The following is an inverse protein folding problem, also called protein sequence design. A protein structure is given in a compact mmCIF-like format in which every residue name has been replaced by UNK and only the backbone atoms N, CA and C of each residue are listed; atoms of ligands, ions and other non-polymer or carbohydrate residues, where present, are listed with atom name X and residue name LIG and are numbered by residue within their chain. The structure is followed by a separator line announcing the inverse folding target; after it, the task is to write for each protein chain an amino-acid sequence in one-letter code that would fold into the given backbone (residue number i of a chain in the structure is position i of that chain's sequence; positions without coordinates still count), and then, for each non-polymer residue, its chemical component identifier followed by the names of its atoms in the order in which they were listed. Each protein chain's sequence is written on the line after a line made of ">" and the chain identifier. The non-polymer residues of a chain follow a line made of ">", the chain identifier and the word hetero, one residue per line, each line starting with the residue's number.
data_IF_352655402304
#
_entry.id   IF_352655402304
#
_cell.length_a   1.000
_cell.length_b   1.000
_cell.length_c   1.000
_cell.angle_alpha   90.00
_cell.angle_beta   90.00
_cell.angle_gamma   90.00
#
_symmetry.space_group_name_H-M   'P 1'
#
loop_
_entity.id
_entity.type
_entity.pdbx_description
1 polymer ?
#
# COMPACT_ATOMS: atom_id res chain seq x y z
N UNK A 1 -11.55 9.13 -1.76
CA UNK A 1 -10.30 8.26 -1.51
C UNK A 1 -9.44 9.20 -0.06
N UNK A 2 -10.11 8.88 0.93
CA UNK A 2 -9.60 9.13 2.29
C UNK A 2 -8.64 8.01 2.49
N UNK A 3 -8.74 6.19 2.21
CA UNK A 3 -8.43 5.37 2.53
C UNK A 3 -6.69 5.21 2.37
N UNK A 4 -6.43 6.41 0.87
CA UNK A 4 -4.84 5.88 0.98
C UNK A 4 -4.06 7.26 1.72
N UNK A 5 -4.94 8.11 2.73
CA UNK A 5 -4.22 8.22 3.69
C UNK A 5 -3.60 7.79 4.80
N UNK A 6 -4.30 6.08 5.44
CA UNK A 6 -3.90 5.54 6.11
C UNK A 6 -2.87 4.53 5.85
N UNK A 7 -2.44 4.60 4.39
CA UNK A 7 -1.11 3.79 3.88
C UNK A 7 0.41 4.88 4.31
N UNK A 8 1.17 3.51 4.31
CA UNK A 8 2.38 4.90 4.88
C UNK A 8 3.21 4.13 3.03
N UNK A 9 4.22 4.98 2.63
CA UNK A 9 4.77 5.68 1.57
C UNK A 9 5.42 4.10 0.79
N UNK A 10 6.01 2.99 1.67
CA UNK A 10 5.81 1.72 1.13
C UNK A 10 4.68 1.28 0.53
N UNK A 11 3.61 1.34 1.30
CA UNK A 11 1.91 0.65 1.29
C UNK A 11 1.60 1.29 -0.21
N UNK A 12 1.85 2.61 -0.21
CA UNK A 12 1.60 3.34 -1.57
C UNK A 12 2.40 2.91 -2.84
N UNK A 13 3.59 2.55 -2.62
CA UNK A 13 4.76 2.10 -3.68
C UNK A 13 3.85 0.78 -4.20
N UNK A 14 3.73 -0.15 -3.35
CA UNK A 14 3.48 -1.66 -4.29
C UNK A 14 2.09 -1.60 -4.22
N UNK A 15 1.29 -0.85 -3.56
CA UNK A 15 -0.03 -0.52 -4.42
C UNK A 15 0.05 -0.15 -5.75
N UNK A 16 0.76 0.73 -6.42
CA UNK A 16 0.98 1.22 -7.48
C UNK A 16 1.40 0.18 -8.78
N UNK A 17 2.64 -0.38 -7.82
CA UNK A 17 3.47 -1.21 -8.82
C UNK A 17 2.46 -2.59 -9.00
N UNK A 18 1.80 -3.19 -8.18
CA UNK A 18 0.48 -4.47 -8.26
C UNK A 18 -0.40 -3.52 -9.74
N UNK A 19 -0.54 -2.57 -9.77
CA UNK A 19 -1.63 -2.10 -10.60
C UNK A 19 -1.19 -1.85 -11.53
N UNK A 20 -0.03 -2.08 -11.61
CA UNK A 20 1.63 -2.34 -13.57
C UNK A 20 1.64 -0.81 -13.68
N UNK A 21 1.49 0.30 -12.51
CA UNK A 21 2.08 1.65 -12.79
C UNK A 21 3.18 1.90 -12.43
N UNK A 22 3.60 3.07 -13.23
CA UNK A 22 5.57 2.79 -13.03
C UNK A 22 5.57 3.68 -11.74
N UNK A 23 5.63 3.20 -10.17
CA UNK A 23 6.26 3.72 -9.30
C UNK A 23 7.70 3.85 -9.20
N UNK A 24 8.45 5.26 -8.82
CA UNK A 24 9.80 5.40 -8.24
C UNK A 24 9.55 5.40 -6.71
N UNK A 25 10.72 5.10 -5.96
CA UNK A 25 11.32 5.42 -4.63
C UNK A 25 11.54 7.05 -4.26
N UNK A 26 11.95 7.87 -5.52
CA UNK A 26 11.61 9.40 -5.73
C UNK A 26 10.32 10.26 -5.61
N UNK A 27 9.28 9.33 -5.87
CA UNK A 27 8.11 9.46 -5.61
C UNK A 27 7.49 10.47 -4.21
N UNK A 28 6.73 11.22 -4.16
CA UNK A 28 6.35 11.67 -3.24
C UNK A 28 4.89 10.96 -2.74
N UNK A 29 4.44 11.05 -1.56
CA UNK A 29 3.02 9.98 -1.27
C UNK A 29 2.08 10.78 -2.01
N UNK A 30 1.71 12.31 -2.04
CA UNK A 30 0.81 12.95 -2.81
C UNK A 30 0.52 12.41 -4.46
N UNK A 31 1.99 11.99 -4.82
CA UNK A 31 1.94 11.91 -6.29
C UNK A 31 1.83 10.67 -6.90
N UNK A 32 1.95 9.28 -5.63
CA UNK A 32 1.71 7.60 -5.86
C UNK A 32 0.12 7.82 -5.23
N UNK A 33 -0.42 8.79 -4.69
CA UNK A 33 -1.72 8.61 -4.55
C UNK A 33 -2.39 8.87 -5.84
N UNK A 34 -2.37 9.96 -6.72
CA UNK A 34 -3.02 10.30 -7.83
C UNK A 34 -2.37 9.08 -8.79
N UNK A 35 -1.81 8.34 -9.08
CA UNK A 35 -1.52 7.41 -9.92
C UNK A 35 -2.18 6.67 -10.01
N UNK A 36 -3.36 5.59 -9.43
CA UNK A 36 -4.38 4.48 -9.60
C UNK A 36 -5.70 5.76 -9.67
N UNK A 37 -5.45 6.81 -9.33
CA UNK A 37 -6.94 7.76 -9.93
C UNK A 37 -6.69 8.20 -11.55
N UNK A 38 -5.61 8.04 -12.03
CA UNK A 38 -5.05 8.69 -13.36
C UNK A 38 -5.10 7.63 -14.27
N UNK A 39 -5.41 6.19 -13.77
CA UNK A 39 -5.75 5.12 -14.56
C UNK A 39 -7.05 5.02 -14.96
N UNK A 40 -7.39 5.53 -16.06
CA UNK A 40 -8.87 5.18 -16.24
C UNK A 40 -9.80 4.46 -16.23
N UNK A 41 -9.25 2.84 -15.35
CA UNK A 41 -9.74 1.91 -15.53
C UNK A 41 -10.14 1.06 -14.52
N UNK A 42 -9.39 1.64 -13.50
CA UNK A 42 -9.28 1.06 -11.88
C UNK A 42 -10.39 1.16 -11.29
N UNK A 43 -11.28 0.62 -10.70
CA UNK A 43 -12.52 0.62 -10.18
C UNK A 43 -11.70 0.98 -8.76
N UNK A 44 -12.68 2.04 -7.98
CA UNK A 44 -12.09 2.60 -6.90
C UNK A 44 -12.27 1.93 -5.61
N UNK A 45 -13.01 0.30 -5.78
CA UNK A 45 -13.47 -0.31 -4.39
C UNK A 45 -12.17 -1.74 -5.07
N UNK A 46 -12.01 -1.69 -5.97
CA UNK A 46 -10.64 -2.56 -5.81
C UNK A 46 -9.46 -2.15 -5.69
N UNK A 47 -9.42 -1.12 -6.10
CA UNK A 47 -8.08 -0.14 -5.30
C UNK A 47 -7.89 0.07 -4.11
N UNK A 48 -9.27 0.47 -3.38
CA UNK A 48 -9.71 0.43 -1.75
C UNK A 48 -9.30 -0.87 -1.34
N UNK A 49 -9.44 -1.78 -2.05
CA UNK A 49 -9.47 -3.45 -1.44
C UNK A 49 -7.72 -3.95 -1.47
N UNK A 50 -7.38 -3.31 -2.96
CA UNK A 50 -6.10 -3.86 -2.60
C UNK A 50 -4.96 -2.97 -1.44
N UNK A 51 -5.55 -1.71 -1.14
CA UNK A 51 -4.35 -0.65 -0.84
C UNK A 51 -5.28 -1.43 1.38
N UNK A 52 -6.33 -1.78 1.37
CA UNK A 52 -6.73 -2.23 2.48
C UNK A 52 -5.95 -4.02 3.07
N UNK A 53 -5.64 -4.74 1.47
CA UNK A 53 -4.90 -5.91 1.55
C UNK A 53 -3.33 -5.47 2.10
N UNK A 54 -2.77 -4.44 1.23
CA UNK A 54 -1.35 -4.34 1.70
C UNK A 54 -0.84 -3.95 3.10
N UNK A 55 -1.92 -3.33 3.53
CA UNK A 55 -1.49 -2.92 5.31
C UNK A 55 -1.47 -3.69 6.51
N UNK A 56 -2.95 -4.35 6.00
CA UNK A 56 -3.32 -5.62 6.67
C UNK A 56 -1.73 -6.57 6.25
N UNK A 57 -1.67 -7.21 5.61
CA UNK A 57 -0.26 -7.83 5.00
C UNK A 57 1.19 -6.98 6.03
N UNK A 58 1.31 -5.58 5.93
CA UNK A 58 2.41 -4.99 6.26
C UNK A 58 2.16 -5.50 7.83
N UNK A 59 1.35 -5.02 8.52
CA UNK A 59 1.07 -5.04 10.28
C UNK A 59 1.18 -6.79 10.65
N UNK A 60 0.68 -7.57 9.52
CA UNK A 60 0.95 -9.07 9.77
C UNK A 60 2.30 -9.25 10.08
N UNK A 61 3.26 -9.12 8.94
CA UNK A 61 4.69 -9.00 9.17
C UNK A 61 5.45 -8.38 10.08
N UNK A 62 4.82 -7.12 10.35
CA UNK A 62 5.29 -6.67 11.98
C UNK A 62 4.95 -7.24 13.04
N UNK A 63 3.84 -7.84 12.77
CA UNK A 63 3.46 -8.68 14.06
C UNK A 63 4.10 -10.09 14.26
N UNK A 64 4.53 -10.65 13.59
CA UNK A 64 5.31 -11.45 13.22
C UNK A 64 6.90 -11.46 13.79
N UNK A 65 7.11 -10.39 13.24
CA UNK A 65 8.47 -10.10 13.67
C UNK A 65 8.47 -9.43 14.97
N UNK A 66 7.80 -8.79 15.76
CA UNK A 66 7.32 -8.29 17.18
C UNK A 66 7.80 -10.24 17.91
N UNK A 67 6.81 -10.76 17.73
CA UNK A 67 6.80 -12.27 18.14
C UNK A 67 8.32 -12.45 18.04
N UNK A 68 8.82 -12.65 17.16
CA UNK A 68 10.34 -13.20 16.99
C UNK A 68 11.51 -12.71 17.75
N UNK A 69 11.28 -11.30 18.08
CA UNK A 69 12.06 -10.53 18.71
C UNK A 69 11.88 -10.85 19.83
N UNK A 70 10.09 -10.81 20.32
CA UNK A 70 10.29 -10.97 21.61
C UNK A 70 10.22 -12.61 22.50
N UNK A 71 11.09 -13.99 21.57
CA UNK A 71 11.16 -14.63 21.78
C UNK A 71 10.29 -15.78 22.53
N UNK A 72 8.86 -15.58 21.77
CA UNK A 72 7.99 -16.36 22.25
C UNK A 72 7.54 -17.61 21.31
N UNK A 73 8.72 -17.70 20.16
CA UNK A 73 8.68 -19.11 19.61
C UNK A 73 9.93 -19.52 19.63
#
# INVERSE_FOLDING_TARGET
>A
MSFLLKGKKEDLLELVTELGLEATVDMTKPMLKNLPTKSAGDDEEDTKLMCEDIVEERKERELLEERKHDGII
#
